data_IF_686666831613
#
_entry.id   IF_686666831613
#
_cell.length_a   1.000
_cell.length_b   1.000
_cell.length_c   1.000
_cell.angle_alpha   90.00
_cell.angle_beta   90.00
_cell.angle_gamma   90.00
#
_symmetry.space_group_name_H-M   'P 1'
#
loop_
_entity.id
_entity.type
_entity.pdbx_description
1 polymer ?
#
# COMPACT_ATOMS: atom_id res chain seq x y z
N UNK A 1 11.12 11.24 11.74
CA UNK A 1 11.62 9.85 11.13
C UNK A 1 10.37 9.46 12.15
N UNK A 2 9.91 10.38 13.67
CA UNK A 2 9.29 9.64 14.59
C UNK A 2 8.14 9.55 14.46
N UNK A 3 7.66 10.78 13.55
CA UNK A 3 5.88 10.67 12.81
C UNK A 3 5.73 9.79 11.86
N UNK A 4 6.36 9.30 10.91
CA UNK A 4 6.26 8.16 10.08
C UNK A 4 6.87 6.65 11.13
N UNK A 5 7.55 6.30 11.70
CA UNK A 5 7.13 5.60 12.70
C UNK A 5 6.11 5.16 13.60
N UNK A 6 5.67 6.11 14.22
CA UNK A 6 4.33 6.54 14.45
C UNK A 6 2.90 6.17 14.04
N UNK A 7 2.80 6.68 13.32
CA UNK A 7 1.67 6.33 11.62
C UNK A 7 1.81 4.59 11.41
N UNK A 8 3.26 4.46 10.94
CA UNK A 8 3.21 2.23 10.92
C UNK A 8 2.95 1.84 12.26
N UNK A 9 3.32 2.02 13.05
CA UNK A 9 3.24 1.45 14.56
C UNK A 9 1.77 1.44 14.49
N UNK A 10 0.92 2.71 14.55
CA UNK A 10 -0.17 2.70 14.83
C UNK A 10 -1.29 2.12 13.56
N UNK A 11 -1.20 2.25 12.97
CA UNK A 11 -1.21 1.29 11.70
C UNK A 11 -1.68 -0.39 11.95
N UNK A 12 -0.33 -0.64 12.19
CA UNK A 12 0.03 -2.02 13.06
C UNK A 12 -0.65 -2.48 14.02
N UNK A 13 -1.13 -1.67 14.95
CA UNK A 13 -1.61 -1.85 16.04
C UNK A 13 -3.33 -2.15 15.96
N UNK A 14 -3.48 -1.01 15.20
CA UNK A 14 -4.72 -1.03 14.50
C UNK A 14 -5.61 -2.48 13.77
N UNK A 15 -4.51 -3.07 12.85
CA UNK A 15 -4.82 -4.42 11.86
C UNK A 15 -4.63 -5.24 13.15
N UNK A 16 -4.08 -5.36 13.95
CA UNK A 16 -3.64 -6.24 15.53
C UNK A 16 -4.86 -6.55 15.98
N UNK A 17 -5.31 -5.10 16.52
CA UNK A 17 -6.70 -5.14 17.30
C UNK A 17 -7.66 -5.52 16.52
N UNK A 18 -7.78 -5.33 15.70
CA UNK A 18 -8.94 -5.59 14.14
C UNK A 18 -8.90 -7.23 14.18
N UNK A 19 -7.71 -7.64 13.73
CA UNK A 19 -8.16 -8.94 13.79
C UNK A 19 -8.27 -9.75 14.85
N UNK A 20 -7.71 -9.30 15.91
CA UNK A 20 -8.14 -9.72 17.29
C UNK A 20 -9.97 -10.18 17.62
N UNK A 21 -10.29 -8.97 17.58
CA UNK A 21 -11.48 -8.08 17.59
C UNK A 21 -12.43 -9.65 16.57
N UNK A 22 -11.85 -9.66 15.24
CA UNK A 22 -12.79 -10.62 14.81
C UNK A 22 -12.40 -11.86 14.69
N UNK A 23 -11.01 -12.32 14.99
CA UNK A 23 -10.66 -13.66 15.21
C UNK A 23 -11.56 -14.62 16.93
N UNK A 24 -11.98 -13.15 17.70
CA UNK A 24 -12.76 -13.68 18.72
C UNK A 24 -14.05 -13.62 18.34
N UNK A 25 -14.45 -12.67 17.75
CA UNK A 25 -16.42 -12.91 17.41
C UNK A 25 -16.26 -13.80 16.13
N UNK A 26 -15.64 -14.27 15.38
CA UNK A 26 -15.59 -15.25 14.46
C UNK A 26 -15.29 -16.70 15.08
N UNK A 27 -14.94 -16.71 16.49
CA UNK A 27 -14.82 -18.16 17.17
C UNK A 27 -15.73 -18.71 17.53
N UNK A 28 -15.83 -20.19 17.36
CA UNK A 28 -17.40 -20.80 17.28
C UNK A 28 -17.52 -21.24 19.01
N UNK A 29 -18.95 -20.25 19.11
CA UNK A 29 -19.06 -20.92 20.60
C UNK A 29 -19.17 -22.12 20.68
N UNK A 30 -18.70 -22.32 22.12
CA UNK A 30 -18.24 -23.42 22.83
C UNK A 30 -19.73 -24.46 22.94
N UNK A 31 -20.98 -25.13 21.75
CA UNK A 31 -21.68 -25.66 22.04
C UNK A 31 -20.83 -27.38 21.59
N UNK A 32 -21.56 -28.26 21.86
CA UNK A 32 -20.92 -29.79 22.18
C UNK A 32 -21.37 -30.07 20.44
N UNK A 33 -22.36 -29.29 20.29
CA UNK A 33 -23.20 -29.92 18.83
C UNK A 33 -22.16 -28.94 17.22
N UNK A 34 -22.07 -28.05 17.62
CA UNK A 34 -20.71 -27.41 16.92
C UNK A 34 -19.62 -28.15 16.95
N UNK A 35 -18.97 -28.74 17.66
CA UNK A 35 -17.70 -29.24 17.29
C UNK A 35 -18.16 -31.08 17.01
N UNK A 36 -19.06 -31.33 17.05
CA UNK A 36 -19.80 -32.55 16.38
C UNK A 36 -20.14 -32.26 14.70
N UNK A 37 -20.71 -31.21 14.26
CA UNK A 37 -20.90 -30.45 13.17
C UNK A 37 -19.51 -30.31 12.62
N UNK A 38 -18.97 -30.01 13.21
CA UNK A 38 -16.89 -29.50 12.61
C UNK A 38 -16.32 -30.50 12.23
N UNK A 39 -16.31 -31.51 12.97
CA UNK A 39 -15.96 -32.84 12.57
C UNK A 39 -16.52 -33.47 11.39
N UNK A 40 -17.64 -33.63 11.84
CA UNK A 40 -18.66 -34.29 10.65
C UNK A 40 -19.00 -33.62 9.34
N UNK A 41 -19.01 -32.07 9.05
CA UNK A 41 -19.01 -31.64 7.93
C UNK A 41 -17.88 -30.64 7.16
N UNK A 42 -16.75 -31.21 7.89
CA UNK A 42 -15.32 -29.98 7.94
C UNK A 42 -16.04 -28.66 7.65
N UNK A 43 -16.02 -28.20 8.74
CA UNK A 43 -16.24 -26.31 9.41
C UNK A 43 -15.49 -25.67 8.30
N UNK A 44 -16.15 -24.42 7.71
CA UNK A 44 -15.87 -23.72 6.84
C UNK A 44 -14.39 -23.39 6.47
N UNK A 45 -14.39 -24.00 5.01
CA UNK A 45 -13.04 -24.64 4.71
C UNK A 45 -12.47 -22.97 4.85
N UNK A 46 -11.22 -23.09 5.63
CA UNK A 46 -10.05 -21.89 5.87
C UNK A 46 -9.85 -21.16 3.95
N UNK A 47 -9.82 -22.29 3.08
CA UNK A 47 -9.56 -21.82 1.42
C UNK A 47 -10.69 -20.87 1.40
N UNK A 48 -12.36 -20.82 1.65
CA UNK A 48 -13.15 -19.86 1.41
C UNK A 48 -13.10 -18.86 1.87
N UNK A 49 -12.94 -18.97 3.51
CA UNK A 49 -13.04 -17.60 4.22
C UNK A 49 -11.75 -16.65 3.53
N UNK A 50 -10.40 -17.75 3.55
CA UNK A 50 -9.66 -16.65 3.12
C UNK A 50 -9.56 -16.06 1.53
N UNK A 51 -10.35 -16.89 1.00
CA UNK A 51 -10.68 -16.24 -0.48
C UNK A 51 -11.54 -15.23 -0.77
N UNK A 52 -12.56 -14.86 0.38
CA UNK A 52 -13.50 -14.18 0.33
C UNK A 52 -12.99 -13.03 0.90
N UNK A 53 -12.44 -13.01 2.13
CA UNK A 53 -11.40 -11.95 3.08
C UNK A 53 -10.38 -11.26 2.44
N UNK A 54 -9.60 -11.97 1.67
CA UNK A 54 -8.44 -11.44 0.37
C UNK A 54 -9.26 -10.59 -0.47
N UNK A 55 -10.46 -11.37 -0.94
CA UNK A 55 -11.28 -10.79 -2.48
C UNK A 55 -11.55 -9.68 -2.01
N UNK A 56 -12.08 -9.25 -1.11
CA UNK A 56 -12.61 -7.98 -0.33
C UNK A 56 -12.01 -7.12 0.11
N UNK A 57 -10.94 -7.76 0.71
CA UNK A 57 -9.73 -7.13 0.93
C UNK A 57 -9.16 -5.92 -0.04
N UNK A 58 -9.15 -7.01 -1.16
CA UNK A 58 -8.70 -6.49 -2.94
C UNK A 58 -8.86 -5.63 -3.49
N UNK A 59 -10.63 -5.65 -3.59
CA UNK A 59 -11.62 -5.33 -4.09
C UNK A 59 -11.33 -3.52 -3.26
N UNK A 60 -11.37 -3.34 -2.12
CA UNK A 60 -11.41 -2.22 -1.02
C UNK A 60 -9.88 -1.76 -1.69
N UNK A 61 -8.75 -2.22 -1.34
CA UNK A 61 -7.57 -2.01 -1.75
C UNK A 61 -7.35 -1.41 -3.74
N UNK A 62 -8.07 -2.02 -4.50
CA UNK A 62 -8.06 -1.66 -5.63
C UNK A 62 -9.23 -0.30 -5.42
N UNK A 63 -10.71 -0.03 -5.13
CA UNK A 63 -11.36 1.22 -5.08
C UNK A 63 -10.41 1.97 -4.63
N UNK A 64 -9.50 1.92 -3.37
CA UNK A 64 -8.43 2.86 -2.74
C UNK A 64 -7.63 3.88 -3.78
N UNK A 65 -6.88 3.08 -4.33
CA UNK A 65 -6.08 3.06 -5.41
C UNK A 65 -6.42 3.87 -6.81
N UNK A 66 -8.11 2.80 -6.88
CA UNK A 66 -8.75 3.82 -7.98
C UNK A 66 -9.08 5.08 -8.28
N UNK A 67 -9.34 5.68 -6.53
CA UNK A 67 -9.91 6.76 -6.63
C UNK A 67 -8.85 7.62 -6.32
N UNK A 68 -7.50 7.36 -5.50
CA UNK A 68 -6.59 7.81 -5.57
C UNK A 68 -6.08 8.45 -6.76
N UNK A 69 -5.73 7.72 -7.95
CA UNK A 69 -5.75 7.71 -9.09
C UNK A 69 -6.76 8.33 -10.53
N UNK A 70 -7.97 8.64 -9.88
CA UNK A 70 -9.29 8.93 -10.48
C UNK A 70 -8.83 10.65 -10.34
N UNK A 71 -8.57 10.95 -8.87
CA UNK A 71 -8.98 12.37 -8.12
C UNK A 71 -7.50 13.19 -8.52
N UNK A 72 -6.30 12.04 -8.75
CA UNK A 72 -5.10 12.55 -9.67
C UNK A 72 -5.27 13.20 -10.98
N UNK A 73 -6.19 12.29 -11.68
CA UNK A 73 -6.04 12.62 -13.14
C UNK A 73 -7.71 13.43 -13.62
N UNK A 74 -8.54 13.44 -12.80
CA UNK A 74 -9.73 14.31 -13.11
C UNK A 74 -8.76 16.05 -12.66
N UNK A 75 -7.85 16.22 -11.88
CA UNK A 75 -6.88 17.31 -11.56
C UNK A 75 -6.18 17.26 -12.64
N UNK A 76 -5.45 16.29 -13.28
CA UNK A 76 -4.53 16.69 -14.28
C UNK A 76 -5.19 17.44 -15.27
N UNK A 77 -6.10 16.71 -16.09
CA UNK A 77 -7.14 17.01 -16.75
C UNK A 77 -7.73 18.93 -16.72
N UNK A 78 -7.82 19.50 -15.88
CA UNK A 78 -8.13 20.58 -15.26
C UNK A 78 -7.05 21.42 -15.30
N UNK A 79 -5.47 21.32 -14.87
CA UNK A 79 -4.16 21.99 -14.67
C UNK A 79 -3.76 22.04 -16.30
N UNK A 80 -3.84 22.81 -17.48
CA UNK A 80 -3.70 23.17 -18.58
C UNK A 80 -1.92 22.70 -18.91
N UNK A 81 -1.34 22.58 -18.08
CA UNK A 81 0.27 22.28 -17.85
C UNK A 81 0.52 21.32 -18.07
N UNK A 82 1.92 21.10 -18.99
CA UNK A 82 2.72 20.22 -19.16
C UNK A 82 3.02 19.98 -18.08
N UNK A 83 2.48 17.85 -17.70
CA UNK A 83 3.17 17.68 -16.85
C UNK A 83 4.26 16.44 -17.15
N UNK A 84 5.36 17.00 -16.87
CA UNK A 84 6.79 16.23 -16.92
C UNK A 84 6.39 14.71 -16.75
N UNK A 85 5.90 14.45 -16.05
CA UNK A 85 6.14 13.06 -15.58
C UNK A 85 4.89 12.53 -13.98
N UNK A 86 3.61 11.98 -14.94
CA UNK A 86 2.94 11.44 -13.77
C UNK A 86 3.43 10.26 -12.78
N UNK A 87 2.67 10.94 -11.32
CA UNK A 87 3.30 9.45 -10.35
C UNK A 87 2.70 8.48 -10.76
N UNK A 88 3.83 7.28 -11.19
CA UNK A 88 3.68 6.02 -11.00
C UNK A 88 3.43 5.27 -9.39
N UNK A 89 2.46 4.01 -9.93
CA UNK A 89 2.84 3.04 -8.67
C UNK A 89 4.02 2.17 -9.00
N UNK A 90 4.45 1.81 -8.03
CA UNK A 90 5.31 0.54 -7.57
C UNK A 90 5.41 -0.59 -7.24
N UNK A 91 4.75 -1.34 -8.33
CA UNK A 91 4.58 -2.67 -7.94
C UNK A 91 5.06 -3.39 -6.76
N UNK A 92 6.16 -3.19 -7.12
CA UNK A 92 7.37 -4.39 -6.34
C UNK A 92 7.58 -3.74 -4.42
N UNK A 93 7.27 -2.38 -4.62
CA UNK A 93 7.47 -1.25 -3.48
C UNK A 93 6.27 -1.92 -2.37
N UNK A 94 4.95 -1.97 -3.30
CA UNK A 94 3.80 -2.36 -2.65
C UNK A 94 3.75 -3.34 -1.93
N UNK A 95 4.36 -4.81 -2.43
CA UNK A 95 4.18 -6.07 -2.52
C UNK A 95 5.48 -6.18 -1.05
N UNK A 96 6.41 -5.21 -1.33
CA UNK A 96 7.17 -5.55 -0.04
C UNK A 96 6.68 -4.86 1.43
N UNK A 97 5.95 -3.71 1.25
CA UNK A 97 5.28 -3.20 2.33
C UNK A 97 4.00 -3.81 2.86
N UNK A 98 3.42 -4.89 1.92
CA UNK A 98 2.89 -5.65 2.56
C UNK A 98 3.14 -6.74 3.16
N UNK A 99 4.18 -7.34 2.41
CA UNK A 99 4.79 -8.42 3.21
C UNK A 99 5.25 -8.85 4.14
N UNK A 100 6.55 -7.22 4.63
CA UNK A 100 6.52 -6.43 5.99
C UNK A 100 5.64 -6.68 7.10
N UNK A 101 4.56 -6.14 6.44
CA UNK A 101 3.43 -5.76 7.31
C UNK A 101 2.47 -6.58 8.14
N UNK A 102 1.87 -7.85 6.88
CA UNK A 102 1.72 -8.96 7.51
C UNK A 102 2.72 -10.01 8.18
N UNK A 103 4.26 -10.22 7.93
CA UNK A 103 4.98 -10.28 8.94
C UNK A 103 5.28 -10.16 10.44
N UNK A 104 5.03 -8.67 10.24
CA UNK A 104 5.09 -7.92 11.74
C UNK A 104 4.08 -8.06 12.17
N UNK A 105 2.75 -7.95 11.86
CA UNK A 105 1.43 -8.06 12.69
C UNK A 105 1.33 -9.46 13.05
N UNK A 106 1.38 -10.29 12.39
CA UNK A 106 1.55 -11.69 12.39
C UNK A 106 2.35 -12.17 13.81
N UNK A 107 3.74 -11.22 14.00
CA UNK A 107 4.38 -11.43 14.78
C UNK A 107 3.80 -10.57 16.20
N UNK A 108 3.34 -9.70 16.55
CA UNK A 108 2.77 -8.86 17.23
C UNK A 108 1.74 -9.34 17.87
N UNK A 109 0.89 -9.97 16.84
CA UNK A 109 -0.09 -10.65 17.60
C UNK A 109 0.27 -12.20 18.49
N UNK A 110 0.72 -12.81 17.84
CA UNK A 110 1.61 -14.11 18.48
C UNK A 110 1.97 -13.61 19.68
N UNK A 111 2.84 -12.20 19.98
CA UNK A 111 3.39 -11.88 20.83
C UNK A 111 1.84 -11.55 22.10
N UNK A 112 1.28 -10.67 21.42
CA UNK A 112 0.39 -9.89 22.48
C UNK A 112 -0.76 -10.75 22.69
N UNK A 113 -0.93 -12.00 22.21
CA UNK A 113 -1.86 -13.13 22.84
C UNK A 113 -1.28 -14.41 23.69
N UNK A 114 0.53 -14.42 23.51
CA UNK A 114 1.32 -14.92 24.55
C UNK A 114 1.09 -14.03 25.51
N UNK A 115 1.14 -12.67 25.84
CA UNK A 115 1.01 -12.22 26.71
C UNK A 115 -0.02 -12.17 27.48
N UNK A 116 -1.54 -12.26 27.21
CA UNK A 116 -2.83 -12.41 27.59
C UNK A 116 -2.73 -13.73 28.15
N UNK A 117 -2.51 -14.33 27.61
CA UNK A 117 -2.29 -15.81 28.01
C UNK A 117 -1.62 -16.11 29.42
N UNK A 118 0.00 -15.78 29.30
CA UNK A 118 1.16 -15.84 30.15
C UNK A 118 0.24 -15.76 31.11
N UNK A 119 -0.91 -13.70 30.94
CA UNK A 119 -0.91 -13.12 32.17
C UNK A 119 -2.44 -14.51 33.17
N UNK A 120 -2.66 -14.89 32.18
CA UNK A 120 -3.92 -15.78 32.40
C UNK A 120 -3.43 -17.43 33.03
N UNK A 121 -2.15 -17.43 33.27
CA UNK A 121 -1.56 -18.94 33.69
C UNK A 121 -1.52 -20.06 33.25
N UNK A 122 -1.88 -19.36 31.69
CA UNK A 122 -1.86 -20.65 30.44
C UNK A 122 -0.55 -21.09 29.89
N UNK A 123 0.26 -20.11 30.15
CA UNK A 123 2.07 -19.91 29.92
C UNK A 123 2.01 -19.50 28.00
N UNK A 124 2.80 -19.61 27.48
CA UNK A 124 3.60 -19.12 26.22
C UNK A 124 2.76 -19.73 24.95
N UNK A 125 1.76 -19.59 24.45
CA UNK A 125 1.28 -20.06 23.34
C UNK A 125 -0.06 -19.70 22.01
N UNK A 126 0.95 -17.52 21.99
CA UNK A 126 0.21 -17.30 21.31
C UNK A 126 0.90 -17.51 19.67
N UNK A 127 1.57 -18.89 19.45
CA UNK A 127 1.43 -19.00 18.20
C UNK A 127 0.78 -20.12 17.99
N UNK A 128 0.12 -20.68 18.92
CA UNK A 128 -0.57 -21.73 19.15
C UNK A 128 -2.55 -21.14 18.57
N UNK A 129 -2.61 -19.61 19.35
CA UNK A 129 -3.49 -19.15 19.07
C UNK A 129 -3.44 -18.42 17.40
N UNK A 130 -2.47 -18.19 16.94
CA UNK A 130 -2.21 -18.10 15.42
C UNK A 130 -2.95 -18.77 14.31
N UNK A 131 -2.01 -20.36 14.56
CA UNK A 131 -2.48 -21.43 13.67
C UNK A 131 -3.20 -22.93 14.55
N UNK A 132 -4.00 -22.35 15.61
CA UNK A 132 -4.59 -23.47 16.19
C UNK A 132 -6.08 -23.65 15.44
N UNK A 133 -6.85 -24.14 16.30
CA UNK A 133 -8.38 -24.36 15.89
C UNK A 133 -9.05 -23.47 16.42
N UNK A 134 -8.70 -22.84 17.47
CA UNK A 134 -9.67 -21.49 18.05
C UNK A 134 -9.88 -20.20 17.42
N UNK A 135 -8.26 -19.81 16.42
CA UNK A 135 -8.45 -18.94 15.46
C UNK A 135 -8.06 -19.01 14.30
N UNK A 136 -8.37 -20.35 13.84
CA UNK A 136 -8.62 -20.58 12.72
C UNK A 136 -8.15 -19.59 11.27
N UNK A 137 -8.89 -18.48 11.54
CA UNK A 137 -8.62 -17.42 10.45
C UNK A 137 -7.77 -16.14 10.39
N UNK A 138 -7.30 -16.36 11.95
CA UNK A 138 -6.00 -15.20 11.99
C UNK A 138 -5.61 -14.55 11.41
N UNK A 139 -4.86 -16.17 10.45
CA UNK A 139 -4.00 -15.50 9.26
C UNK A 139 -4.34 -15.13 8.38
N UNK A 140 -5.83 -15.27 7.87
CA UNK A 140 -6.15 -14.98 6.97
C UNK A 140 -6.56 -13.46 6.65
N UNK A 141 -6.91 -13.19 8.15
CA UNK A 141 -7.43 -11.78 8.63
C UNK A 141 -6.32 -10.78 8.85
N UNK A 142 -5.59 -11.22 9.43
CA UNK A 142 -3.68 -10.81 9.29
C UNK A 142 -3.78 -9.79 7.98
N UNK A 143 -3.99 -10.85 7.07
CA UNK A 143 -3.25 -10.80 5.66
C UNK A 143 -4.07 -9.57 5.01
N UNK A 144 -5.19 -10.25 4.96
CA UNK A 144 -6.34 -8.76 4.54
C UNK A 144 -6.24 -7.52 5.10
N UNK A 145 -6.33 -7.42 6.23
CA UNK A 145 -6.07 -5.73 7.12
C UNK A 145 -4.77 -5.94 6.75
N UNK A 146 -3.87 -6.20 6.44
CA UNK A 146 -2.30 -5.70 6.47
C UNK A 146 -2.40 -5.61 4.93
N UNK A 147 -3.05 -6.58 3.60
CA UNK A 147 -3.40 -5.67 2.23
C UNK A 147 -4.21 -4.45 2.22
N UNK A 148 -5.38 -4.62 2.95
CA UNK A 148 -6.13 -3.30 2.76
C UNK A 148 -5.27 -1.87 3.12
N UNK A 149 -4.71 -2.18 4.78
CA UNK A 149 -3.58 -0.77 5.33
C UNK A 149 -2.42 -0.97 4.20
N UNK A 150 -1.82 -1.34 3.58
CA UNK A 150 -0.83 -1.15 2.83
C UNK A 150 -1.18 -0.31 1.81
N UNK A 151 -2.44 -1.13 1.35
CA UNK A 151 -2.97 -0.22 0.15
C UNK A 151 -3.29 1.33 0.69
N UNK A 152 -3.97 1.70 1.27
CA UNK A 152 -4.55 3.04 1.83
C UNK A 152 -2.75 3.78 2.45
N UNK A 153 -1.68 3.13 2.66
CA UNK A 153 -0.64 3.94 2.74
C UNK A 153 -0.20 4.00 1.73
N UNK A 154 -0.01 3.15 0.16
CA UNK A 154 0.34 3.50 -0.85
C UNK A 154 -0.37 4.98 -1.47
N UNK A 155 -1.95 4.71 -1.23
CA UNK A 155 -2.95 6.14 -1.94
C UNK A 155 -2.48 7.47 -1.39
N UNK A 156 -2.38 7.25 0.38
CA UNK A 156 -1.98 8.77 0.91
C UNK A 156 -0.71 8.94 0.41
N UNK A 157 0.37 8.10 0.46
CA UNK A 157 1.54 8.36 -0.41
C UNK A 157 1.38 9.16 -1.69
N UNK A 158 0.83 8.73 -2.47
CA UNK A 158 0.36 9.35 -4.44
C UNK A 158 0.09 10.55 -3.73
N UNK A 159 -0.93 10.63 -2.90
CA UNK A 159 -1.82 11.82 -2.97
C UNK A 159 -1.09 13.15 -2.76
N UNK A 160 -0.10 12.83 -1.12
CA UNK A 160 0.86 13.73 -0.74
C UNK A 160 2.17 13.76 -1.72
N UNK A 161 2.78 13.05 -2.53
CA UNK A 161 3.31 13.52 -3.85
C UNK A 161 2.64 14.45 -4.67
N UNK A 162 1.43 14.12 -5.43
CA UNK A 162 0.54 14.84 -5.99
C UNK A 162 0.81 16.33 -5.15
N UNK A 163 0.05 16.30 -3.80
CA UNK A 163 0.11 17.92 -3.27
C UNK A 163 1.44 18.85 -3.03
N UNK A 164 2.33 18.19 -2.88
CA UNK A 164 3.74 18.61 -2.75
C UNK A 164 3.52 19.44 -3.96
N UNK A 165 3.63 18.70 -5.20
CA UNK A 165 4.01 19.19 -6.54
C UNK A 165 3.02 20.46 -6.69
N UNK A 166 1.97 20.46 -6.64
CA UNK A 166 0.92 21.01 -6.54
C UNK A 166 1.22 22.46 -6.25
N UNK A 167 1.24 22.50 -4.62
CA UNK A 167 1.89 23.70 -3.99
C UNK A 167 2.99 24.31 -4.62
N UNK A 168 4.19 23.22 -4.91
CA UNK A 168 5.12 24.10 -5.32
C UNK A 168 5.31 24.46 -7.02
N UNK A 169 4.51 24.34 -7.29
CA UNK A 169 4.12 25.45 -8.70
C UNK A 169 3.35 26.35 -8.58
N UNK A 170 2.13 26.27 -7.16
CA UNK A 170 1.38 27.60 -7.00
C UNK A 170 2.48 28.56 -6.44
N UNK A 171 3.17 28.58 -5.90
CA UNK A 171 4.21 28.91 -4.59
C UNK A 171 5.57 29.49 -5.06
N UNK A 172 6.03 30.13 -6.00
CA UNK A 172 7.27 30.04 -6.61
C UNK A 172 8.24 31.13 -5.93
N UNK A 173 7.59 31.35 -4.89
CA UNK A 173 8.50 32.37 -4.02
C UNK A 173 9.06 31.52 -2.18
N UNK A 174 8.30 30.22 -2.32
CA UNK A 174 9.17 29.60 -1.04
C UNK A 174 10.22 29.25 -1.68
N UNK A 175 11.16 29.56 -0.87
CA UNK A 175 12.56 28.93 -1.50
C UNK A 175 12.84 27.37 -1.82
N UNK A 176 12.66 26.75 -2.76
CA UNK A 176 12.86 25.38 -3.22
C UNK A 176 13.71 24.97 -1.92
N UNK A 177 13.35 24.67 -0.96
CA UNK A 177 13.82 24.66 0.29
C UNK A 177 14.79 23.36 0.35
N UNK A 178 15.87 23.38 -0.38
CA UNK A 178 16.94 22.38 -0.89
C UNK A 178 16.07 21.00 -0.69
N UNK A 179 15.01 20.94 -1.21
CA UNK A 179 14.49 19.84 -1.08
C UNK A 179 14.53 18.23 -1.96
N UNK A 180 15.91 17.94 -1.39
CA UNK A 180 15.75 17.02 -1.26
C UNK A 180 14.33 16.09 -0.76
N UNK A 181 13.84 15.49 -2.26
CA UNK A 181 12.65 14.79 -1.88
C UNK A 181 13.69 13.59 -1.66
N UNK A 182 14.31 13.42 -0.21
CA UNK A 182 14.36 12.19 0.44
C UNK A 182 12.40 12.10 -0.11
N UNK A 183 12.47 11.00 -0.82
CA UNK A 183 10.68 10.71 -1.14
C UNK A 183 10.57 10.07 0.60
N UNK A 184 9.03 9.72 1.28
CA UNK A 184 9.12 9.10 2.46
C UNK A 184 9.95 7.87 2.65
N UNK A 185 10.26 7.33 1.84
CA UNK A 185 11.41 6.21 1.97
C UNK A 185 12.36 7.00 0.81
N UNK A 186 14.21 7.26 1.57
CA UNK A 186 15.24 7.43 0.06
C UNK A 186 14.79 6.42 -0.44
N UNK A 187 14.61 6.58 -1.95
CA UNK A 187 14.76 5.18 -2.66
C UNK A 187 15.68 5.60 -4.25
N UNK A 188 17.02 5.40 -3.71
CA UNK A 188 18.80 5.65 -4.15
C UNK A 188 18.59 4.98 -5.80
N UNK A 189 17.72 4.14 -5.83
CA UNK A 189 17.37 3.45 -6.90
C UNK A 189 16.71 3.86 -8.31
N UNK A 190 16.32 5.22 -8.44
CA UNK A 190 16.34 5.55 -9.28
C UNK A 190 17.69 5.98 -10.45
N UNK A 191 18.01 5.24 -11.17
CA UNK A 191 19.23 5.34 -12.23
C UNK A 191 18.54 7.02 -12.90
N UNK A 192 19.82 7.67 -12.78
CA UNK A 192 19.49 9.14 -13.31
C UNK A 192 19.46 8.90 -15.10
N UNK A 193 18.49 8.51 -15.25
CA UNK A 193 18.28 8.68 -17.06
C UNK A 193 19.00 9.98 -17.58
N UNK A 194 19.71 10.23 -17.10
CA UNK A 194 20.53 11.62 -17.73
C UNK A 194 19.65 11.34 -19.36
N UNK A 195 18.20 12.14 -19.57
CA UNK A 195 18.23 12.45 -20.87
C UNK A 195 19.20 13.27 -21.30
N UNK A 196 19.81 12.92 -21.84
CA UNK A 196 20.94 13.58 -22.55
C UNK A 196 19.99 14.64 -23.49
N UNK A 197 20.12 16.24 -22.99
CA UNK A 197 19.86 17.28 -23.44
C UNK A 197 20.70 17.10 -24.80
N UNK A 198 20.00 16.04 -26.14
CA UNK A 198 20.49 16.14 -27.56
C UNK A 198 19.98 17.33 -28.01
N UNK A 199 21.40 18.43 -27.94
CA UNK A 199 20.98 19.27 -28.84
C UNK A 199 20.14 19.48 -29.69
N UNK A 200 18.55 20.43 -29.67
CA UNK A 200 18.75 20.76 -31.36
C UNK A 200 19.39 20.97 -32.29
N UNK A 201 19.38 20.43 -33.48
CA UNK A 201 20.26 21.20 -34.11
C UNK A 201 19.67 22.50 -34.68
N UNK A 202 20.72 23.23 -34.72
CA UNK A 202 20.16 24.64 -35.75
C UNK A 202 19.34 24.76 -36.52
N UNK A 203 18.55 25.50 -36.24
CA UNK A 203 17.73 25.61 -37.32
C UNK A 203 18.30 26.77 -38.28
N UNK A 204 18.68 25.75 -39.53
CA UNK A 204 19.12 26.74 -40.75
C UNK A 204 17.92 28.27 -41.29
N UNK A 205 18.87 29.29 -41.65
CA UNK A 205 17.59 29.78 -42.23
C UNK A 205 16.82 29.93 -43.09
N UNK A 206 15.79 30.39 -43.00
CA UNK A 206 14.83 29.92 -43.73
C UNK A 206 14.38 29.57 -45.38
N UNK A 207 15.93 30.27 -45.54
CA UNK A 207 16.59 30.18 -46.74
C UNK A 207 16.73 28.82 -47.90
N UNK A 208 17.15 28.07 -46.99
CA UNK A 208 17.23 26.65 -47.50
C UNK A 208 15.77 25.46 -47.74
N UNK A 209 14.76 26.32 -47.43
CA UNK A 209 13.26 25.41 -47.89
C UNK A 209 13.31 25.57 -49.20
N UNK A 210 13.56 26.79 -49.95
CA UNK A 210 13.28 27.36 -51.47
C UNK A 210 14.13 26.06 -52.00
N UNK A 211 15.31 26.17 -51.80
CA UNK A 211 16.35 25.96 -52.78
C UNK A 211 15.84 24.11 -52.91
N UNK A 212 15.55 23.66 -51.56
CA UNK A 212 15.01 21.73 -52.20
C UNK A 212 13.89 21.97 -52.64
N UNK A 213 13.11 22.80 -52.63
CA UNK A 213 11.78 22.66 -53.39
C UNK A 213 11.79 22.90 -54.79
N UNK A 214 12.89 23.94 -55.36
CA UNK A 214 13.37 24.06 -56.89
C UNK A 214 13.46 22.57 -57.10
N UNK A 215 14.46 22.23 -56.51
CA UNK A 215 15.49 21.02 -57.29
C UNK A 215 14.43 19.91 -57.77
N UNK A 216 12.98 19.35 -57.05
CA UNK A 216 12.82 18.90 -57.05
C UNK A 216 11.35 18.68 -58.20
N UNK A 217 11.25 19.66 -58.96
CA UNK A 217 10.68 19.77 -60.07
C UNK A 217 11.33 19.98 -60.95
#
# INVERSE_FOLDING_TARGET
MLVRAGAWCGAGALVVLAARVLAYALAPAPSELTFELQRSVGGPRLVIVSLWSLGLAAAIAAAALGLAVLAVRERLALERAIVVAPPRLRPLRFCRRYAVLVVSTAAAFTLLESYVHWRAGLGWHGLSCLTGPVHRDAIPLLAALSLVAAACAEAVDHLLVWARRTLARRLPFLPAAATGSRSWTADRSSPARRYGVCPLPPRGPPSALESAIAAAI
#
